data_IF_716017321972
#
_entry.id   IF_716017321972
#
_cell.length_a   1.000
_cell.length_b   1.000
_cell.length_c   1.000
_cell.angle_alpha   90.00
_cell.angle_beta   90.00
_cell.angle_gamma   90.00
#
_symmetry.space_group_name_H-M   'P 1'
#
loop_
_entity.id
_entity.type
_entity.pdbx_description
1 polymer ?
#
# COMPACT_ATOMS: atom_id res chain seq x y z
N UNK A 1 -1.62 -1.75 -13.49
CA UNK A 1 -2.79 -1.35 -13.53
C UNK A 1 -3.91 -0.06 -13.79
N UNK A 2 -4.30 -0.06 -14.45
CA UNK A 2 -4.86 1.63 -14.39
C UNK A 2 -6.49 1.07 -13.60
N UNK A 3 -6.52 1.44 -12.02
CA UNK A 3 -7.96 2.10 -11.46
C UNK A 3 -8.89 2.72 -11.72
N UNK A 4 -10.46 2.19 -12.51
CA UNK A 4 -11.17 3.00 -13.22
C UNK A 4 -11.83 3.94 -12.58
N UNK A 5 -11.20 5.22 -12.57
CA UNK A 5 -12.30 6.76 -12.25
C UNK A 5 -13.53 6.54 -11.40
N UNK A 6 -14.32 6.08 -11.74
CA UNK A 6 -15.52 5.47 -11.07
C UNK A 6 -15.37 4.49 -9.89
N UNK A 7 -14.93 3.78 -9.58
CA UNK A 7 -14.07 2.48 -8.69
C UNK A 7 -13.42 3.38 -7.82
N UNK A 8 -12.34 4.26 -8.21
CA UNK A 8 -12.06 5.00 -7.05
C UNK A 8 -12.75 5.90 -6.24
N UNK A 9 -13.48 6.28 -6.54
CA UNK A 9 -14.79 7.34 -6.06
C UNK A 9 -16.00 6.49 -5.30
N UNK A 10 -16.32 5.14 -5.69
CA UNK A 10 -16.86 4.23 -4.79
C UNK A 10 -16.18 3.82 -4.08
N UNK A 11 -15.04 3.46 -3.59
CA UNK A 11 -14.71 2.80 -2.68
C UNK A 11 -14.19 4.02 -1.71
N UNK A 12 -13.96 5.32 -1.80
CA UNK A 12 -13.92 6.06 -1.12
C UNK A 12 -14.59 6.39 -0.40
N UNK A 13 -16.17 5.72 -0.57
CA UNK A 13 -17.35 6.29 0.26
C UNK A 13 -18.37 4.92 0.35
N UNK A 14 -17.08 4.23 0.89
CA UNK A 14 -17.80 2.73 1.15
C UNK A 14 -17.48 2.69 2.62
N UNK A 15 -18.53 2.76 3.70
CA UNK A 15 -18.67 2.61 5.18
C UNK A 15 -17.07 1.89 5.34
N UNK A 16 -16.24 0.56 4.63
CA UNK A 16 -15.76 -0.90 5.38
C UNK A 16 -14.30 0.30 5.29
N UNK A 17 -13.96 1.25 3.82
CA UNK A 17 -12.92 1.81 3.53
C UNK A 17 -11.98 2.63 4.52
N UNK A 18 -13.39 3.07 5.45
CA UNK A 18 -13.69 4.43 6.75
C UNK A 18 -13.18 3.08 8.00
N UNK A 19 -13.30 1.84 7.90
CA UNK A 19 -13.25 1.38 9.00
C UNK A 19 -11.53 0.80 8.85
N UNK A 20 -11.59 -0.12 7.68
CA UNK A 20 -10.41 -0.31 7.43
C UNK A 20 -9.13 0.65 7.68
N UNK A 21 -9.34 2.24 7.07
CA UNK A 21 -8.50 3.18 7.60
C UNK A 21 -8.29 3.30 8.64
N UNK A 22 -9.20 3.39 9.82
CA UNK A 22 -9.25 3.55 11.15
C UNK A 22 -8.61 2.15 11.61
N UNK A 23 -8.91 1.04 11.61
CA UNK A 23 -7.82 0.08 12.07
C UNK A 23 -6.29 0.02 11.25
N UNK A 24 -6.04 0.42 10.42
CA UNK A 24 -4.45 0.67 10.16
C UNK A 24 -4.37 2.38 10.77
N UNK A 25 -4.86 3.14 11.39
CA UNK A 25 -4.38 4.14 11.68
C UNK A 25 -4.03 4.09 13.08
N UNK A 26 -5.24 2.91 13.79
CA UNK A 26 -4.81 2.38 15.23
C UNK A 26 -3.66 1.59 15.28
N UNK A 27 -2.94 0.83 14.34
CA UNK A 27 -1.71 -0.13 14.77
C UNK A 27 -0.66 0.70 14.68
N UNK A 28 -0.07 1.17 15.55
CA UNK A 28 1.27 1.57 15.55
C UNK A 28 2.22 1.18 14.57
N UNK A 29 2.27 -0.16 14.74
CA UNK A 29 3.76 -0.38 13.31
C UNK A 29 3.50 0.07 12.17
N UNK A 30 1.83 -0.36 11.32
CA UNK A 30 1.91 -0.23 10.09
C UNK A 30 1.71 1.65 10.08
N UNK A 31 1.35 1.95 11.03
CA UNK A 31 1.12 3.70 11.15
C UNK A 31 2.84 4.27 10.80
N UNK A 32 3.41 3.42 11.59
CA UNK A 32 5.14 4.07 11.85
C UNK A 32 5.88 3.82 10.10
N UNK A 33 5.82 2.28 9.80
CA UNK A 33 5.96 2.05 8.36
C UNK A 33 5.53 2.87 7.28
N UNK A 34 4.44 3.70 7.50
CA UNK A 34 3.95 4.57 6.46
C UNK A 34 4.46 5.95 6.30
N UNK A 35 4.92 6.45 7.86
CA UNK A 35 5.83 7.27 8.15
C UNK A 35 6.94 6.92 7.55
N UNK A 36 7.38 6.05 7.74
CA UNK A 36 9.07 6.21 7.33
C UNK A 36 8.82 6.12 5.66
N UNK A 37 7.85 5.02 4.77
CA UNK A 37 8.16 5.28 3.77
C UNK A 37 7.55 7.13 2.68
N UNK A 38 6.81 7.30 3.50
CA UNK A 38 6.42 8.35 3.02
C UNK A 38 7.77 9.93 3.64
N UNK A 39 8.20 9.92 4.48
CA UNK A 39 9.49 10.31 4.68
C UNK A 39 10.63 10.20 3.38
N UNK A 40 10.80 9.14 3.21
CA UNK A 40 12.02 8.39 2.23
C UNK A 40 11.48 9.28 1.20
N UNK A 41 9.97 9.04 0.33
CA UNK A 41 9.57 10.15 -0.83
C UNK A 41 9.96 11.01 -0.45
N UNK A 42 9.37 11.80 0.53
CA UNK A 42 9.60 13.35 0.63
C UNK A 42 11.46 13.66 0.69
N UNK A 43 12.00 13.02 1.25
CA UNK A 43 13.27 13.44 1.35
C UNK A 43 14.42 13.30 0.05
N UNK A 44 14.38 11.66 -0.39
CA UNK A 44 15.06 11.24 -1.44
C UNK A 44 14.36 11.68 -2.68
N UNK A 45 13.59 11.48 -3.08
CA UNK A 45 12.44 11.56 -3.73
C UNK A 45 11.73 12.73 -4.30
N UNK A 46 12.22 13.83 -3.21
CA UNK A 46 11.09 15.36 -3.30
C UNK A 46 9.78 15.23 -3.99
N UNK A 47 8.99 14.11 -2.64
CA UNK A 47 7.51 13.98 -3.15
C UNK A 47 6.49 15.95 -2.28
N UNK A 48 6.17 16.18 -2.99
CA UNK A 48 4.84 17.28 -2.07
C UNK A 48 3.96 16.52 -1.80
N UNK A 49 3.48 17.44 -1.05
CA UNK A 49 2.11 17.03 -0.58
C UNK A 49 0.99 16.32 -1.06
N UNK A 50 1.03 16.70 -2.39
CA UNK A 50 -0.22 15.94 -3.05
C UNK A 50 0.28 14.65 -3.68
N UNK A 51 1.42 14.43 -3.99
CA UNK A 51 2.17 13.37 -4.30
C UNK A 51 1.77 11.88 -2.99
N UNK A 52 2.23 12.61 -1.75
CA UNK A 52 2.11 12.17 -0.72
C UNK A 52 0.97 11.49 -0.17
N UNK A 53 -0.25 12.17 -0.19
CA UNK A 53 -0.96 12.25 0.08
C UNK A 53 -1.65 10.80 -0.93
N UNK A 54 -1.08 10.72 -2.47
CA UNK A 54 -2.22 9.79 -3.77
C UNK A 54 -1.50 8.83 -3.46
N UNK A 55 -0.27 8.60 -2.63
CA UNK A 55 0.90 7.47 -2.37
C UNK A 55 0.28 7.09 -1.59
N UNK A 56 -0.14 7.40 -0.50
CA UNK A 56 -0.66 7.16 0.82
C UNK A 56 -1.97 6.46 0.69
N UNK A 57 -3.20 7.08 -0.10
CA UNK A 57 -4.61 6.81 -0.66
C UNK A 57 -4.36 5.37 -1.04
N UNK A 58 -2.88 5.21 -2.17
CA UNK A 58 -3.37 3.99 -3.42
C UNK A 58 -2.81 2.72 -2.12
N UNK A 59 -1.79 2.90 -1.22
CA UNK A 59 -1.43 1.40 -0.66
C UNK A 59 -2.61 1.76 0.61
N UNK A 60 -3.24 2.21 0.90
CA UNK A 60 -4.43 1.57 1.80
C UNK A 60 -5.75 1.03 1.12
N UNK A 61 -5.62 1.46 -0.49
CA UNK A 61 -6.82 0.56 -1.13
C UNK A 61 -5.76 -0.82 -1.29
N UNK A 62 -4.78 -0.60 -1.15
CA UNK A 62 -4.09 -2.29 -1.56
C UNK A 62 -4.57 -3.23 -0.26
N UNK A 63 -4.20 -2.60 0.87
CA UNK A 63 -4.77 -3.06 2.07
C UNK A 63 -5.90 -3.30 2.19
N UNK A 64 -6.69 -2.44 1.95
CA UNK A 64 -8.21 -2.92 1.69
C UNK A 64 -8.52 -3.88 0.81
N UNK A 65 -7.74 -4.02 -0.31
CA UNK A 65 -8.26 -5.52 -1.44
C UNK A 65 -7.58 -6.93 -0.71
N UNK A 66 -6.43 -6.78 0.02
CA UNK A 66 -6.24 -7.59 1.05
C UNK A 66 -7.00 -8.44 2.05
N UNK A 67 -7.60 -7.73 2.65
CA UNK A 67 -8.60 -7.80 3.69
C UNK A 67 -9.61 -7.98 3.28
N UNK A 68 -9.70 -8.03 2.23
CA UNK A 68 -11.09 -8.58 1.31
C UNK A 68 -10.90 -9.66 0.61
N UNK A 69 -10.19 -10.14 0.30
CA UNK A 69 -9.26 -11.06 -0.14
C UNK A 69 -9.37 -11.18 -1.62
N UNK A 70 -9.41 -10.20 -2.46
CA UNK A 70 -8.62 -10.32 -3.85
C UNK A 70 -7.70 -9.92 -3.67
N UNK A 71 -6.42 -9.80 -2.92
CA UNK A 71 -4.86 -10.02 -3.10
C UNK A 71 -4.19 -10.64 -1.75
N UNK A 72 -4.11 -11.37 -2.19
CA UNK A 72 -2.43 -12.24 -1.00
C UNK A 72 -0.99 -11.47 -1.30
N UNK A 73 -0.46 -11.36 0.12
CA UNK A 73 0.60 -11.34 0.45
C UNK A 73 1.46 -11.86 -1.11
N UNK A 74 1.31 -13.29 -1.09
CA UNK A 74 2.19 -13.62 -2.36
C UNK A 74 2.37 -13.05 -3.51
N UNK A 75 0.67 -12.96 -4.02
CA UNK A 75 0.76 -12.38 -5.01
C UNK A 75 1.18 -10.79 -5.14
N UNK A 76 0.97 -10.15 -4.30
CA UNK A 76 2.26 -8.66 -4.28
C UNK A 76 3.33 -9.21 -4.88
N UNK A 77 4.19 -10.20 -3.68
CA UNK A 77 5.68 -9.96 -4.20
C UNK A 77 5.86 -11.25 -5.64
N UNK A 78 4.45 -11.92 -5.88
CA UNK A 78 4.99 -12.14 -7.30
C UNK A 78 5.25 -11.68 -8.00
N UNK A 79 4.36 -10.23 -8.14
CA UNK A 79 4.12 -9.35 -9.14
C UNK A 79 5.37 -8.42 -8.98
N UNK A 80 5.49 -7.94 -7.86
CA UNK A 80 6.96 -7.11 -8.15
C UNK A 80 8.14 -7.98 -8.32
N UNK A 81 8.09 -9.13 -8.00
CA UNK A 81 9.07 -9.93 -8.72
C UNK A 81 9.12 -9.78 -10.19
N UNK A 82 8.08 -10.50 -10.76
CA UNK A 82 7.93 -10.79 -12.18
C UNK A 82 8.02 -9.24 -13.21
N UNK A 83 7.59 -8.06 -12.68
CA UNK A 83 7.44 -6.84 -13.02
C UNK A 83 8.94 -5.87 -13.23
N UNK A 84 9.66 -6.24 -11.72
CA UNK A 84 10.89 -5.55 -12.03
C UNK A 84 12.10 -6.00 -11.24
N UNK A 85 12.14 -7.61 -11.46
CA UNK A 85 12.95 -8.49 -11.17
C UNK A 85 13.61 -8.36 -9.60
N UNK A 86 13.02 -7.36 -8.94
CA UNK A 86 13.37 -7.20 -7.48
C UNK A 86 12.51 -8.22 -6.80
N UNK A 87 13.51 -9.12 -5.85
CA UNK A 87 12.73 -10.00 -5.19
C UNK A 87 13.34 -9.70 -3.62
N UNK A 88 11.97 -9.08 -2.71
CA UNK A 88 11.84 -8.84 -1.41
C UNK A 88 11.79 -10.15 -0.51
N UNK A 89 11.88 -11.60 -1.11
CA UNK A 89 11.77 -12.86 -0.12
C UNK A 89 13.12 -12.61 0.32
N UNK A 90 13.76 -12.48 1.98
CA UNK A 90 14.65 -12.91 2.30
C UNK A 90 14.99 -14.76 1.87
N UNK A 91 15.92 -14.87 1.13
CA UNK A 91 16.70 -16.26 0.43
C UNK A 91 16.53 -16.49 1.89
N UNK A 92 16.07 -17.35 2.64
CA UNK A 92 16.87 -18.31 3.89
C UNK A 92 18.04 -18.44 3.93
N UNK A 93 19.18 -17.90 4.20
CA UNK A 93 20.48 -18.27 3.99
C UNK A 93 21.00 -19.76 4.65
N UNK A 94 20.67 -20.38 3.74
CA UNK A 94 21.11 -22.12 4.32
C UNK A 94 22.22 -21.71 5.10
N UNK A 95 22.04 -21.77 6.74
CA UNK A 95 22.81 -21.80 7.71
C UNK A 95 22.92 -23.29 7.92
#
# INVERSE_FOLDING_TARGET
MKINKKLKRSLEKTPKFSQTMKRYKSNKTVSFLMAAVLKVLRDEHGFGAVRLQKFSMDVLKQLEMQSEGYVTYKDILDMIAEETGFDVREEEADE
#
